data_IF_441481417558
#
_entry.id   IF_441481417558
#
_cell.length_a   1.000
_cell.length_b   1.000
_cell.length_c   1.000
_cell.angle_alpha   90.00
_cell.angle_beta   90.00
_cell.angle_gamma   90.00
#
_symmetry.space_group_name_H-M   'P 1'
#
loop_
_entity.id
_entity.type
_entity.pdbx_description
1 polymer ?
#
# COMPACT_ATOMS: atom_id res chain seq x y z
N UNK A 1 1.84 11.40 15.69
CA UNK A 1 0.89 11.52 14.30
C UNK A 1 2.30 12.81 13.75
N UNK A 2 3.20 11.78 13.05
CA UNK A 2 4.09 12.72 11.78
C UNK A 2 3.20 13.05 10.76
N UNK A 3 3.93 14.31 10.36
CA UNK A 3 2.88 15.19 9.63
C UNK A 3 2.67 14.45 8.05
N UNK A 4 1.26 14.22 7.57
CA UNK A 4 0.46 13.60 6.71
C UNK A 4 1.15 14.64 5.77
N UNK A 5 1.59 14.44 4.38
CA UNK A 5 1.67 15.33 3.07
C UNK A 5 0.14 15.97 2.99
N UNK A 6 0.30 17.53 2.60
CA UNK A 6 -1.14 18.23 2.69
C UNK A 6 -1.78 17.83 1.57
N UNK A 7 -1.46 16.91 0.46
CA UNK A 7 -1.70 16.43 -1.08
C UNK A 7 -2.87 15.02 -0.61
N UNK A 8 -2.42 14.61 0.82
CA UNK A 8 -2.65 13.22 0.82
C UNK A 8 -4.14 13.22 1.02
N UNK A 9 -4.78 12.56 -0.12
CA UNK A 9 -6.02 12.01 -0.01
C UNK A 9 -6.66 11.38 1.20
N UNK A 10 -6.82 11.65 2.52
CA UNK A 10 -7.54 11.59 3.47
C UNK A 10 -8.00 9.99 3.50
N UNK A 11 -9.11 10.40 2.80
CA UNK A 11 -10.53 9.42 2.31
C UNK A 11 -9.94 8.17 1.51
N UNK A 12 -8.73 8.38 1.12
CA UNK A 12 -7.99 6.83 0.12
C UNK A 12 -6.89 6.06 1.31
N UNK A 13 -7.64 4.86 1.16
CA UNK A 13 -6.55 3.57 1.45
C UNK A 13 -5.61 3.15 0.99
N UNK A 14 -4.75 2.76 0.84
CA UNK A 14 -3.99 1.60 0.39
C UNK A 14 -3.39 0.49 0.71
N UNK A 15 -3.76 -0.87 0.62
CA UNK A 15 -3.43 -2.28 1.45
C UNK A 15 -2.17 -2.91 1.03
N UNK A 16 -0.89 -2.04 0.91
CA UNK A 16 0.61 -2.63 -0.15
C UNK A 16 1.09 -2.61 0.68
N UNK A 17 2.16 -4.08 1.28
CA UNK A 17 3.21 -3.70 1.78
C UNK A 17 3.90 -2.56 2.41
N UNK A 18 4.55 -2.06 3.31
CA UNK A 18 5.15 -1.57 3.41
C UNK A 18 7.00 -2.04 3.15
N UNK A 19 7.77 -1.34 2.26
CA UNK A 19 9.08 -2.23 2.01
C UNK A 19 10.25 -2.01 3.55
N UNK A 20 9.86 -1.04 3.90
CA UNK A 20 10.89 -0.41 5.00
C UNK A 20 10.68 -1.20 6.23
N UNK A 21 9.19 -0.67 7.17
CA UNK A 21 9.56 -1.57 8.32
C UNK A 21 8.28 -3.32 7.85
N UNK A 22 7.66 -3.31 6.99
CA UNK A 22 7.08 -4.77 6.79
C UNK A 22 6.71 -5.50 7.59
N UNK A 23 5.54 -3.88 7.98
CA UNK A 23 4.50 -4.59 9.02
C UNK A 23 3.30 -5.53 9.08
N UNK A 24 3.05 -5.69 7.93
CA UNK A 24 2.17 -6.49 7.14
C UNK A 24 2.52 -7.77 7.77
N UNK A 25 3.96 -8.66 7.69
CA UNK A 25 4.69 -9.60 8.22
C UNK A 25 3.50 -10.24 9.02
N UNK A 26 3.39 -10.29 9.81
CA UNK A 26 3.26 -11.06 11.15
C UNK A 26 1.65 -11.05 11.14
N UNK A 27 0.76 -10.09 10.16
CA UNK A 27 -0.53 -10.09 10.11
C UNK A 27 -1.35 -11.39 9.42
N UNK A 28 -2.34 -12.20 10.03
CA UNK A 28 -3.21 -12.92 9.55
C UNK A 28 -3.74 -12.36 8.29
N UNK A 29 -4.54 -11.40 8.57
CA UNK A 29 -5.26 -11.18 7.06
C UNK A 29 -4.45 -10.79 6.07
N UNK A 30 -3.23 -9.81 6.09
CA UNK A 30 -2.37 -9.41 4.90
C UNK A 30 -1.72 -10.75 4.58
N UNK A 31 -1.53 -11.91 5.03
CA UNK A 31 -0.49 -13.13 4.42
C UNK A 31 -1.64 -13.54 3.99
N UNK A 32 -3.24 -13.12 4.29
CA UNK A 32 -3.88 -14.25 3.40
C UNK A 32 -4.64 -13.15 2.48
N UNK A 33 -4.03 -12.19 1.97
CA UNK A 33 -4.48 -11.12 0.76
C UNK A 33 -5.81 -10.40 0.90
N UNK A 34 -6.22 -10.13 2.62
CA UNK A 34 -7.17 -9.66 2.85
C UNK A 34 -6.83 -8.31 2.99
N UNK A 35 -7.80 -7.46 2.80
CA UNK A 35 -7.52 -5.58 3.19
C UNK A 35 -7.65 -5.73 4.87
N UNK A 36 -7.03 -5.62 5.71
CA UNK A 36 -7.03 -5.70 6.97
C UNK A 36 -7.43 -4.05 7.14
N UNK A 37 -8.02 -3.65 9.00
CA UNK A 37 -7.78 -2.88 9.05
C UNK A 37 -6.74 -1.41 9.71
N UNK A 38 -5.72 -2.46 10.37
CA UNK A 38 -4.64 -2.13 11.00
C UNK A 38 -3.39 -1.71 10.03
N UNK A 39 -3.20 -2.51 8.63
CA UNK A 39 -1.88 -2.20 7.69
C UNK A 39 -2.31 -1.49 6.52
N UNK A 40 -2.65 -0.63 6.15
CA UNK A 40 -3.10 0.24 4.91
C UNK A 40 -2.06 1.83 5.27
N UNK A 41 -1.80 2.28 3.67
CA UNK A 41 -1.32 3.35 3.54
C UNK A 41 -1.95 4.49 3.13
N UNK A 42 -1.33 5.44 4.11
CA UNK A 42 -2.24 6.87 3.13
C UNK A 42 -1.71 7.00 1.77
N UNK A 43 -2.64 7.17 0.88
CA UNK A 43 -2.56 7.46 -0.75
C UNK A 43 -2.25 8.99 -0.64
N UNK A 44 -0.86 9.40 -1.12
CA UNK A 44 -0.62 10.76 -1.48
C UNK A 44 -1.28 11.31 -2.89
N UNK A 45 -1.58 10.45 -3.62
CA UNK A 45 -2.06 10.67 -5.34
C UNK A 45 -1.22 9.85 -6.43
N UNK A 46 -1.88 10.17 -7.58
CA UNK A 46 -2.10 8.60 -8.33
C UNK A 46 -1.31 9.40 -9.57
N UNK A 47 -0.56 8.99 -10.40
CA UNK A 47 -0.01 9.23 -11.68
C UNK A 47 -0.13 8.04 -12.39
N UNK A 48 -0.69 8.07 -13.23
CA UNK A 48 -1.26 6.69 -14.05
C UNK A 48 -1.26 5.38 -13.61
N UNK A 49 -0.52 4.83 -13.58
CA UNK A 49 0.08 3.23 -12.58
C UNK A 49 0.44 3.42 -11.59
N UNK A 50 0.98 4.68 -11.20
CA UNK A 50 1.93 4.79 -10.08
C UNK A 50 1.14 5.38 -9.00
N UNK A 51 0.78 4.90 -7.60
CA UNK A 51 0.48 5.47 -6.20
C UNK A 51 1.55 5.95 -5.52
N UNK A 52 1.20 7.20 -4.89
CA UNK A 52 2.24 7.65 -4.36
C UNK A 52 2.06 7.55 -3.02
N UNK A 53 2.60 7.09 -2.07
CA UNK A 53 2.23 6.68 -0.45
C UNK A 53 3.43 6.76 0.20
N UNK A 54 2.14 6.87 1.37
CA UNK A 54 2.86 6.94 2.80
C UNK A 54 2.55 6.12 3.47
N UNK A 55 3.71 5.24 4.61
CA UNK A 55 3.38 4.27 6.05
C UNK A 55 3.30 5.24 7.32
N UNK A 56 2.03 5.36 7.84
CA UNK A 56 1.14 5.45 9.12
C UNK A 56 2.67 5.27 10.04
N UNK A 57 3.15 4.10 9.89
CA UNK A 57 3.64 3.36 11.14
C UNK A 57 5.37 4.17 11.10
N UNK A 58 5.89 4.34 9.92
CA UNK A 58 7.31 4.76 9.88
C UNK A 58 7.59 6.10 9.37
N UNK A 59 6.60 6.95 8.04
CA UNK A 59 6.33 7.97 7.78
C UNK A 59 7.40 7.55 6.43
N UNK A 60 7.68 6.31 5.99
CA UNK A 60 8.57 6.14 4.87
C UNK A 60 7.59 6.59 3.25
N UNK A 61 8.33 7.46 2.64
CA UNK A 61 7.58 8.18 1.16
C UNK A 61 7.67 6.70 0.03
N UNK A 62 7.04 6.48 -0.41
CA UNK A 62 7.45 5.47 -2.09
C UNK A 62 6.41 5.62 -3.32
N UNK A 63 6.67 5.20 -4.08
CA UNK A 63 6.07 5.01 -5.68
C UNK A 63 5.77 3.32 -5.17
N UNK A 64 4.70 3.15 -5.47
CA UNK A 64 4.16 1.62 -5.77
C UNK A 64 3.39 1.33 -7.34
N UNK A 65 4.14 1.21 -7.60
CA UNK A 65 3.27 0.72 -9.36
C UNK A 65 2.13 0.14 -9.03
N UNK A 66 0.94 -0.09 -9.46
CA UNK A 66 -0.17 -0.93 -9.53
C UNK A 66 -0.25 -1.51 -10.56
N UNK A 67 0.30 -2.88 -10.77
CA UNK A 67 0.39 -3.90 -11.50
C UNK A 67 -1.43 -3.59 -12.12
N UNK A 68 -2.34 -2.95 -11.82
CA UNK A 68 -3.90 -3.79 -12.07
C UNK A 68 -3.77 -4.04 -13.12
N UNK A 69 -4.01 -4.87 -14.02
CA UNK A 69 -3.66 -5.58 -15.17
C UNK A 69 -2.66 -7.00 -15.00
N UNK A 70 -1.58 -7.04 -14.39
CA UNK A 70 -1.24 -8.10 -14.10
C UNK A 70 -1.56 -9.34 -13.64
N UNK A 71 -2.74 -9.46 -13.74
CA UNK A 71 -3.44 -11.15 -13.53
C UNK A 71 -1.70 -11.77 -13.81
N UNK A 72 -1.64 -12.55 -12.77
CA UNK A 72 -0.41 -13.84 -12.56
C UNK A 72 -0.90 -14.49 -13.92
N UNK A 73 -0.14 -14.94 -14.77
CA UNK A 73 -0.27 -15.87 -15.77
C UNK A 73 -0.70 -16.96 -14.46
N UNK A 74 -1.65 -17.63 -14.75
CA UNK A 74 -2.15 -19.02 -14.39
C UNK A 74 -1.47 -19.90 -15.27
N UNK A 75 -0.47 -20.94 -14.56
CA UNK A 75 0.63 -21.76 -14.86
C UNK A 75 -0.36 -22.60 -15.63
N UNK A 76 -0.52 -22.37 -17.18
CA UNK A 76 -1.41 -24.07 -17.74
C UNK A 76 -0.54 -25.08 -16.99
N UNK A 77 -1.30 -26.31 -16.78
CA UNK A 77 -1.21 -27.35 -16.08
C UNK A 77 -2.45 -28.00 -17.04
#
# INVERSE_FOLDING_TARGET
MLPIDPTADIGRRAWIACPHCRDDRHCGECRSGRNCRDHWRYLLGTTGSVLHVQCPGCAHLWDHETHFGAARPRPFH
#
